data_IF_978201545184
#
_entry.id   IF_978201545184
#
_cell.length_a   1.000
_cell.length_b   1.000
_cell.length_c   1.000
_cell.angle_alpha   90.00
_cell.angle_beta   90.00
_cell.angle_gamma   90.00
#
_symmetry.space_group_name_H-M   'P 1'
#
loop_
_entity.id
_entity.type
_entity.pdbx_description
1 polymer ?
#
# COMPACT_ATOMS: atom_id res chain seq x y z
N UNK A 1 30.56 14.50 -16.04
CA UNK A 1 29.18 13.99 -15.49
C UNK A 1 28.96 12.72 -15.86
N UNK A 2 28.46 11.94 -14.61
CA UNK A 2 27.70 10.56 -14.70
C UNK A 2 26.65 10.94 -14.96
N UNK A 3 25.92 10.23 -15.67
CA UNK A 3 24.18 9.85 -15.67
C UNK A 3 24.07 8.87 -14.88
N UNK A 4 23.14 9.54 -13.54
CA UNK A 4 22.53 8.37 -12.40
C UNK A 4 21.75 7.22 -12.78
N UNK A 5 22.57 6.35 -12.20
CA UNK A 5 21.75 5.15 -12.27
C UNK A 5 20.53 4.96 -11.92
N UNK A 6 19.90 4.46 -12.80
CA UNK A 6 18.01 4.71 -12.11
C UNK A 6 17.52 3.59 -11.03
N UNK A 7 18.73 2.64 -10.97
CA UNK A 7 18.25 1.87 -9.39
C UNK A 7 18.63 2.93 -8.13
N UNK A 8 19.29 3.74 -8.10
CA UNK A 8 20.06 4.84 -7.08
C UNK A 8 18.60 5.60 -6.73
N UNK A 9 17.78 5.73 -7.32
CA UNK A 9 16.50 6.59 -7.36
C UNK A 9 15.68 6.74 -6.28
N UNK A 10 15.25 5.10 -5.69
CA UNK A 10 14.45 4.35 -4.31
C UNK A 10 15.37 4.71 -3.44
N UNK A 11 14.53 5.02 -2.06
CA UNK A 11 14.92 4.84 -0.83
C UNK A 11 14.40 3.38 -0.10
N UNK A 12 15.30 2.84 0.71
CA UNK A 12 14.82 1.88 1.38
C UNK A 12 13.91 3.10 2.50
N UNK A 13 13.54 3.80 2.81
CA UNK A 13 12.98 4.11 3.47
C UNK A 13 11.58 3.52 3.91
N UNK A 14 11.58 3.01 5.21
CA UNK A 14 9.97 2.55 5.77
C UNK A 14 9.07 3.69 5.99
N UNK A 15 7.97 3.46 5.67
CA UNK A 15 7.15 4.87 6.33
C UNK A 15 6.00 4.21 6.96
N UNK A 16 5.62 4.92 7.68
CA UNK A 16 4.40 4.53 8.91
C UNK A 16 3.54 5.71 9.02
N UNK A 17 2.33 5.75 9.07
CA UNK A 17 1.28 6.72 8.64
C UNK A 17 -0.09 6.43 9.41
N UNK A 18 0.19 7.57 10.13
CA UNK A 18 -1.33 7.66 11.03
C UNK A 18 -2.38 7.99 10.02
N UNK A 19 -3.27 8.26 9.74
CA UNK A 19 -4.76 8.63 9.09
C UNK A 19 -6.04 8.01 9.50
N UNK A 20 -7.04 9.27 9.10
CA UNK A 20 -8.55 8.50 9.20
C UNK A 20 -8.62 7.88 7.78
N UNK A 21 -9.00 6.24 8.55
CA UNK A 21 -9.65 5.60 7.51
C UNK A 21 -11.09 5.96 6.66
N UNK A 22 -11.80 6.80 7.57
CA UNK A 22 -13.17 7.42 6.64
C UNK A 22 -12.73 7.47 5.02
N UNK A 23 -11.33 8.35 5.26
CA UNK A 23 -11.23 8.94 3.58
C UNK A 23 -10.78 8.63 2.54
N UNK A 24 -11.11 6.79 2.95
CA UNK A 24 -11.01 5.62 2.31
C UNK A 24 -12.36 5.44 1.32
N UNK A 25 -13.79 6.23 1.98
CA UNK A 25 -15.02 5.86 1.92
C UNK A 25 -15.47 6.53 0.62
N UNK A 26 -16.44 6.66 0.15
CA UNK A 26 -16.85 7.21 -1.01
C UNK A 26 -18.51 7.07 -0.83
N UNK A 27 -19.88 8.50 -0.43
CA UNK A 27 -21.22 7.55 -0.04
C UNK A 27 -21.19 6.86 0.86
N UNK A 28 -20.65 6.78 2.02
CA UNK A 28 -20.30 5.19 2.93
C UNK A 28 -20.19 4.01 2.23
N UNK A 29 -19.90 3.94 1.15
CA UNK A 29 -19.26 2.62 0.93
C UNK A 29 -17.54 2.54 0.13
N UNK A 30 -17.19 1.85 0.55
CA UNK A 30 -15.56 1.53 0.36
C UNK A 30 -15.15 2.35 -1.15
N UNK A 31 -14.43 3.19 -1.29
CA UNK A 31 -13.59 3.66 -2.37
C UNK A 31 -12.53 3.27 -2.64
N UNK A 32 -12.02 1.75 -2.48
CA UNK A 32 -11.02 1.11 -2.48
C UNK A 32 -11.29 -0.63 -2.98
N UNK A 33 -10.78 -0.97 -3.59
CA UNK A 33 -10.50 -2.30 -4.03
C UNK A 33 -9.36 -3.39 -3.25
N UNK A 34 -10.01 -4.34 -2.76
CA UNK A 34 -9.41 -5.77 -2.24
C UNK A 34 -8.88 -6.37 -3.03
N UNK A 35 -7.30 -6.74 -3.45
CA UNK A 35 -6.85 -7.10 -4.18
C UNK A 35 -7.48 -8.83 -4.27
N UNK A 36 -7.39 -9.60 -5.72
CA UNK A 36 -7.77 -11.57 -5.61
C UNK A 36 -6.27 -12.16 -5.43
N UNK A 37 -5.91 -12.53 -5.22
CA UNK A 37 -4.41 -13.70 -5.22
C UNK A 37 -4.17 -13.76 -6.44
N UNK A 38 -2.92 -13.61 -6.96
CA UNK A 38 -2.01 -14.23 -8.29
C UNK A 38 -2.76 -13.01 -9.63
N UNK A 39 -2.64 -11.60 -8.85
CA UNK A 39 -2.88 -10.31 -9.90
C UNK A 39 -4.04 -10.51 -9.77
N UNK A 40 -5.44 -10.99 -9.30
CA UNK A 40 -6.08 -10.69 -9.79
C UNK A 40 -6.92 -11.47 -10.13
N UNK A 41 -6.41 -12.83 -10.09
CA UNK A 41 -6.97 -14.20 -11.25
C UNK A 41 -7.50 -15.04 -10.55
N UNK A 42 -6.86 -15.72 -8.66
CA UNK A 42 -7.48 -15.75 -8.34
C UNK A 42 -8.40 -15.90 -7.35
N UNK A 43 -9.77 -16.58 -6.64
CA UNK A 43 -10.86 -16.81 -6.59
C UNK A 43 -11.17 -16.65 -5.50
N UNK A 44 -9.39 -16.33 -4.29
CA UNK A 44 -9.53 -15.77 -3.05
C UNK A 44 -9.17 -14.32 -3.32
N UNK A 45 -9.81 -13.23 -1.69
CA UNK A 45 -8.51 -12.60 -1.66
C UNK A 45 -7.39 -12.55 -1.07
N UNK A 46 -6.19 -11.54 -1.69
CA UNK A 46 -4.94 -11.66 -1.19
C UNK A 46 -4.68 -11.40 -0.06
N UNK A 47 -4.11 -12.29 0.77
CA UNK A 47 -3.34 -11.87 2.23
C UNK A 47 -2.16 -11.09 2.04
N UNK A 48 -1.86 -10.01 2.70
CA UNK A 48 -0.80 -9.37 2.78
C UNK A 48 0.51 -10.50 2.64
N UNK A 49 0.12 -11.14 3.43
CA UNK A 49 1.30 -11.81 3.69
C UNK A 49 1.46 -12.98 2.53
N UNK A 50 1.10 -13.15 1.63
CA UNK A 50 1.50 -13.98 0.06
C UNK A 50 2.24 -12.97 -0.95
N UNK A 51 1.96 -12.21 -0.93
CA UNK A 51 1.93 -11.14 -1.83
C UNK A 51 4.23 -10.38 -1.61
N UNK A 52 3.90 -10.64 -0.09
CA UNK A 52 4.92 -9.58 0.31
C UNK A 52 5.24 -10.24 1.77
N UNK A 53 6.07 -11.54 1.82
CA UNK A 53 5.99 -12.63 3.04
C UNK A 53 7.09 -11.98 4.35
N UNK A 54 8.62 -11.02 3.35
CA UNK A 54 9.26 -10.19 4.51
C UNK A 54 8.69 -9.01 5.50
N UNK A 55 7.34 -8.82 4.90
CA UNK A 55 6.67 -7.91 6.18
C UNK A 55 6.11 -8.36 7.26
N UNK A 56 6.47 -9.76 7.24
CA UNK A 56 5.96 -10.66 8.67
C UNK A 56 4.26 -11.33 8.54
N UNK A 57 3.75 -12.19 9.19
CA UNK A 57 2.14 -12.73 9.76
C UNK A 57 1.44 -12.41 8.97
N UNK A 58 1.04 -10.69 8.69
CA UNK A 58 0.00 -10.07 8.26
C UNK A 58 -1.09 -10.24 9.01
N UNK A 59 -2.26 -10.09 8.63
CA UNK A 59 -3.37 -10.19 8.92
C UNK A 59 -4.62 -8.64 8.74
N UNK A 60 -3.85 -7.92 8.07
CA UNK A 60 -4.96 -7.45 6.87
C UNK A 60 -5.00 -7.35 5.98
N UNK A 61 -6.21 -7.30 5.04
CA UNK A 61 -6.07 -6.97 3.29
C UNK A 61 -5.66 -5.98 2.99
N UNK A 62 -4.88 -5.83 2.00
CA UNK A 62 -4.32 -4.71 1.03
C UNK A 62 -5.98 -4.22 0.70
N UNK A 63 -5.52 -2.52 0.52
CA UNK A 63 -6.32 -2.10 -0.08
C UNK A 63 -6.05 -0.95 -1.30
N UNK A 64 -6.04 -1.08 -2.88
CA UNK A 64 -6.04 -0.73 -3.54
C UNK A 64 -6.68 0.72 -4.15
N UNK A 65 -6.31 1.78 -4.55
CA UNK A 65 -6.96 2.81 -5.37
C UNK A 65 -7.87 2.35 -6.52
N UNK A 66 -9.37 2.63 -6.79
CA UNK A 66 -9.82 2.26 -7.84
C UNK A 66 -8.77 2.23 -9.19
N UNK A 67 -9.01 1.95 -10.08
CA UNK A 67 -8.24 2.14 -11.31
C UNK A 67 -8.99 4.06 -12.01
N UNK A 68 -7.88 4.47 -12.36
CA UNK A 68 -8.19 5.83 -12.63
C UNK A 68 -8.98 7.12 -11.76
N UNK A 69 -8.96 6.53 -10.40
CA UNK A 69 -9.64 7.66 -9.12
C UNK A 69 -8.21 7.10 -8.05
N UNK A 70 -7.20 8.31 -8.25
CA UNK A 70 -6.13 8.32 -7.28
C UNK A 70 -6.56 8.94 -5.96
N UNK A 71 -6.05 8.19 -4.65
CA UNK A 71 -6.77 8.22 -3.76
C UNK A 71 -5.46 8.48 -2.74
N UNK A 72 -6.02 10.59 -2.45
CA UNK A 72 -5.09 11.10 -1.71
C UNK A 72 -5.60 10.92 -0.10
N UNK A 73 -4.39 10.85 0.15
CA UNK A 73 -5.04 10.39 1.87
C UNK A 73 -4.24 11.60 2.49
N UNK A 74 -4.73 11.99 3.74
CA UNK A 74 -4.56 13.16 4.30
C UNK A 74 -3.75 12.31 5.51
N UNK A 75 -2.52 12.69 6.24
CA UNK A 75 -2.22 11.89 7.10
C UNK A 75 -1.75 12.83 8.68
N UNK A 76 -2.18 12.36 9.63
CA UNK A 76 -2.19 13.06 10.49
C UNK A 76 -0.61 12.60 11.34
N UNK A 77 0.26 11.99 11.26
CA UNK A 77 1.89 11.97 11.30
C UNK A 77 2.15 10.75 10.65
N UNK A 78 3.89 11.00 10.03
CA UNK A 78 4.49 10.22 9.24
C UNK A 78 5.71 10.30 10.31
N UNK A 79 5.77 9.05 10.38
CA UNK A 79 7.06 8.24 11.56
C UNK A 79 7.94 7.78 10.06
N UNK A 80 9.14 8.01 9.97
CA UNK A 80 9.76 7.17 9.31
C UNK A 80 10.79 6.43 10.24
N UNK A 81 11.10 4.69 9.46
CA UNK A 81 11.00 4.03 10.62
C UNK A 81 12.60 3.45 9.59
N UNK A 82 13.58 3.33 10.90
CA UNK A 82 14.85 2.69 10.52
C UNK A 82 14.98 1.65 9.88
N UNK A 83 16.32 1.18 8.84
CA UNK A 83 16.44 0.05 8.21
C UNK A 83 16.74 -1.18 9.37
N UNK A 84 16.58 -2.22 8.84
CA UNK A 84 16.82 -3.63 9.72
C UNK A 84 17.74 -4.20 9.29
#
# INVERSE_FOLDING_TARGET
MFAADPALVWSDGRLRLKFDTLQLYKDRTPNVTVPHELGGAGPNFEPFTKAYPEYRIGGSSQLIPKSGDPTYIKVDEINILPEK
#
